data_IF_864058813308
#
_entry.id   IF_864058813308
#
_cell.length_a   1.000
_cell.length_b   1.000
_cell.length_c   1.000
_cell.angle_alpha   90.00
_cell.angle_beta   90.00
_cell.angle_gamma   90.00
#
_symmetry.space_group_name_H-M   'P 1'
#
loop_
_entity.id
_entity.type
_entity.pdbx_description
1 polymer ?
#
# COMPACT_ATOMS: atom_id res chain seq x y z
N UNK A 1 4.02 13.20 -21.82
CA UNK A 1 4.37 13.67 -20.97
C UNK A 1 3.34 13.29 -19.95
N UNK A 2 2.57 11.95 -18.93
CA UNK A 2 1.60 12.06 -18.39
C UNK A 2 2.48 12.50 -17.04
N UNK A 3 1.53 13.80 -16.40
CA UNK A 3 1.78 14.40 -15.59
C UNK A 3 1.32 13.55 -14.15
N UNK A 4 2.28 12.78 -13.52
CA UNK A 4 1.48 11.93 -12.01
C UNK A 4 1.09 12.90 -11.45
N UNK A 5 -0.03 13.38 -11.10
CA UNK A 5 -0.57 14.22 -10.17
C UNK A 5 -0.05 13.26 -8.73
N UNK A 6 0.53 13.99 -7.82
CA UNK A 6 1.01 13.59 -6.70
C UNK A 6 0.05 12.90 -5.40
N UNK A 7 -1.01 11.69 -5.20
CA UNK A 7 -1.93 12.02 -4.56
C UNK A 7 -1.72 11.70 -3.32
N UNK A 8 -1.64 12.66 -2.42
CA UNK A 8 -1.09 12.71 -0.94
C UNK A 8 -0.08 12.41 -0.53
N UNK A 9 0.95 13.25 0.27
CA UNK A 9 2.03 12.77 1.07
C UNK A 9 1.69 11.56 1.44
N UNK A 10 0.61 10.84 1.73
CA UNK A 10 0.34 9.48 2.46
C UNK A 10 -1.02 9.21 2.05
N UNK A 11 -1.06 7.73 1.96
CA UNK A 11 -2.14 7.07 1.90
C UNK A 11 -2.17 5.72 2.80
N UNK A 12 -2.97 5.57 3.90
CA UNK A 12 -3.20 4.13 4.76
C UNK A 12 -4.68 3.26 4.10
N UNK A 13 -3.41 2.18 3.92
CA UNK A 13 -4.53 1.03 3.42
C UNK A 13 -4.96 0.01 4.81
N UNK A 14 -6.58 -0.09 5.03
CA UNK A 14 -6.82 -0.80 5.98
C UNK A 14 -7.03 -2.52 5.73
N UNK A 15 -6.76 -3.47 6.37
CA UNK A 15 -7.01 -4.90 6.26
C UNK A 15 -7.81 -5.06 7.63
N UNK A 16 -8.04 -6.61 7.26
CA UNK A 16 -8.57 -7.40 8.55
C UNK A 16 -8.32 -7.16 9.69
N UNK A 17 -8.85 -7.06 10.82
CA UNK A 17 -8.12 -7.36 12.16
C UNK A 17 -7.37 -6.29 12.40
N UNK A 18 -7.58 -5.26 12.37
CA UNK A 18 -6.87 -3.88 12.60
C UNK A 18 -5.45 -3.29 12.05
N UNK A 19 -5.02 -4.58 11.10
CA UNK A 19 -3.88 -4.47 10.30
C UNK A 19 -4.13 -2.62 9.31
N UNK A 20 -2.82 -1.87 9.20
CA UNK A 20 -2.89 -0.86 8.35
C UNK A 20 -1.17 -0.73 8.05
N UNK A 21 -1.62 -0.47 6.52
CA UNK A 21 -0.38 0.21 6.15
C UNK A 21 -0.32 1.42 5.40
N UNK A 22 0.29 2.21 5.81
CA UNK A 22 0.53 3.51 5.71
C UNK A 22 1.76 3.87 4.28
N UNK A 23 2.26 3.82 3.22
CA UNK A 23 2.59 4.34 2.01
C UNK A 23 2.90 5.72 2.26
N UNK A 24 4.12 5.94 1.80
CA UNK A 24 4.62 7.09 1.58
C UNK A 24 5.01 7.36 0.11
N UNK A 25 5.10 8.90 -0.35
CA UNK A 25 5.12 9.49 -1.97
C UNK A 25 3.79 8.23 -2.70
N UNK A 26 2.63 8.18 -2.22
CA UNK A 26 1.94 7.05 -3.15
C UNK A 26 1.10 7.75 -4.44
N UNK A 27 1.98 6.39 -5.66
CA UNK A 27 1.52 6.77 -6.85
C UNK A 27 0.02 5.91 -7.27
N UNK A 28 -0.63 6.26 -8.40
CA UNK A 28 -1.59 5.20 -8.89
C UNK A 28 -1.46 5.08 -10.41
N UNK A 29 -0.78 3.85 -10.86
CA UNK A 29 -0.36 3.95 -12.41
C UNK A 29 -0.45 2.56 -12.39
N UNK A 30 -1.17 2.64 -13.53
CA UNK A 30 -1.60 0.96 -14.16
C UNK A 30 -2.01 0.06 -13.48
N UNK A 31 -3.36 0.29 -12.82
CA UNK A 31 -3.58 -0.33 -12.08
C UNK A 31 -3.41 -0.78 -10.59
N UNK A 32 -2.28 -0.30 -10.25
CA UNK A 32 -1.19 -0.71 -9.52
C UNK A 32 -1.17 0.84 -8.36
N UNK A 33 -1.18 0.41 -6.68
CA UNK A 33 -0.88 1.47 -6.24
C UNK A 33 0.69 1.32 -5.76
N UNK A 34 1.24 2.25 -6.28
CA UNK A 34 2.93 2.26 -6.16
C UNK A 34 3.28 3.50 -4.82
N UNK A 35 4.44 3.07 -4.05
CA UNK A 35 4.92 3.90 -2.87
C UNK A 35 6.26 3.52 -3.08
N UNK A 36 7.14 4.75 -2.65
CA UNK A 36 8.93 4.67 -1.75
C UNK A 36 8.99 3.79 -0.96
N UNK A 37 8.09 3.88 -0.26
CA UNK A 37 8.36 3.75 1.32
C UNK A 37 7.11 3.30 2.08
N UNK A 38 6.70 2.91 3.23
CA UNK A 38 5.71 2.13 3.81
C UNK A 38 5.85 1.87 5.70
N UNK A 39 5.15 2.03 5.70
CA UNK A 39 5.21 1.63 7.51
C UNK A 39 3.86 0.47 7.50
N UNK A 40 4.04 -0.72 8.40
CA UNK A 40 3.22 -1.71 8.52
C UNK A 40 3.01 -1.54 10.10
N UNK A 41 1.15 -2.01 10.73
CA UNK A 41 1.73 -1.71 12.47
C UNK A 41 1.22 -3.17 12.53
N UNK A 42 1.85 -4.65 11.60
CA UNK A 42 2.03 -5.62 12.70
C UNK A 42 2.34 -6.44 11.32
N UNK A 43 3.25 -7.40 11.62
CA UNK A 43 3.26 -8.78 10.34
C UNK A 43 2.06 -8.98 9.50
N UNK A 44 2.56 -8.91 8.54
CA UNK A 44 1.60 -10.06 7.22
C UNK A 44 2.39 -10.83 6.85
N UNK A 45 1.70 -12.22 7.60
CA UNK A 45 2.85 -13.35 6.99
C UNK A 45 2.66 -14.32 5.75
N UNK A 46 1.26 -13.63 5.01
CA UNK A 46 0.92 -13.92 3.74
C UNK A 46 0.46 -13.05 3.04
N UNK A 47 0.50 -13.25 1.26
CA UNK A 47 -0.77 -12.22 0.70
C UNK A 47 -1.95 -12.05 1.43
N UNK A 48 -2.68 -10.44 1.20
CA UNK A 48 -3.63 -10.34 1.55
C UNK A 48 -4.35 -9.25 1.20
N UNK A 49 -5.72 -8.69 1.28
CA UNK A 49 -6.34 -7.58 0.75
C UNK A 49 -6.35 -6.36 1.48
N UNK A 50 -6.16 -5.33 1.09
CA UNK A 50 -6.73 -4.41 1.86
C UNK A 50 -7.21 -3.37 1.04
N UNK A 51 -7.62 -2.28 1.61
CA UNK A 51 -8.93 -1.22 1.22
C UNK A 51 -8.36 0.09 1.23
N UNK A 52 -8.34 1.20 0.41
CA UNK A 52 -8.32 2.31 0.63
C UNK A 52 -10.01 3.22 -0.22
N UNK A 53 -10.80 3.63 1.01
CA UNK A 53 -12.08 3.53 0.19
C UNK A 53 -12.90 2.71 0.08
N UNK A 54 -13.21 2.61 -1.35
CA UNK A 54 -13.33 1.55 -2.35
C UNK A 54 -12.89 0.79 -3.18
N UNK A 55 -11.75 0.96 -2.91
CA UNK A 55 -10.71 0.38 -4.36
C UNK A 55 -9.63 -0.83 -3.12
N UNK A 56 -9.29 -1.74 -3.61
CA UNK A 56 -9.00 -3.04 -3.20
C UNK A 56 -7.73 -3.35 -3.81
N UNK A 57 -6.69 -3.74 -3.00
CA UNK A 57 -4.51 -3.75 -3.32
C UNK A 57 -4.85 -5.52 -2.74
N UNK A 58 -4.00 -5.98 -3.63
CA UNK A 58 -3.10 -7.25 -2.95
C UNK A 58 -1.86 -6.65 -2.47
N UNK A 59 -1.76 -6.86 -1.22
CA UNK A 59 -0.39 -6.57 -0.50
C UNK A 59 0.24 -8.25 -0.64
N UNK A 60 1.32 -7.97 -0.75
CA UNK A 60 2.44 -9.37 -0.52
C UNK A 60 2.60 -9.63 0.88
N UNK A 61 3.77 -10.50 1.71
CA UNK A 61 3.99 -11.05 2.93
C UNK A 61 4.82 -9.23 3.33
N UNK A 62 4.85 -9.22 4.61
CA UNK A 62 5.92 -7.81 5.25
C UNK A 62 6.24 -8.23 6.50
N UNK A 63 7.19 -8.57 7.00
CA UNK A 63 7.76 -8.94 7.65
C UNK A 63 7.72 -8.17 9.22
N UNK A 64 7.28 -8.69 10.12
CA UNK A 64 6.85 -7.50 11.20
C UNK A 64 5.97 -5.94 10.99
N UNK A 65 6.05 -5.04 12.17
CA UNK A 65 5.84 -4.10 12.54
C UNK A 65 7.06 -3.22 12.05
N UNK A 66 6.89 -2.41 10.95
CA UNK A 66 8.67 -1.73 10.52
C UNK A 66 8.19 -0.43 9.63
N UNK A 67 9.02 0.43 9.63
CA UNK A 67 9.40 1.07 8.40
C UNK A 67 10.29 0.72 7.31
N UNK A 68 9.87 0.10 6.24
CA UNK A 68 10.39 -0.42 5.16
C UNK A 68 10.56 0.94 4.05
N UNK A 69 11.85 1.37 3.75
CA UNK A 69 12.16 2.13 2.51
C UNK A 69 12.41 0.99 1.52
N UNK A 70 11.45 0.93 0.22
CA UNK A 70 11.57 0.04 -0.94
C UNK A 70 10.07 0.91 -1.55
N UNK A 71 10.89 0.24 -2.71
CA UNK A 71 9.72 0.61 -3.62
C UNK A 71 8.73 -0.24 -4.05
N UNK A 72 7.59 -0.27 -3.80
CA UNK A 72 6.15 -1.36 -3.48
C UNK A 72 5.61 -0.96 -4.69
N UNK A 73 4.52 -2.07 -5.44
CA UNK A 73 3.52 -2.10 -5.98
C UNK A 73 2.59 -2.80 -5.55
N UNK A 74 1.50 -2.43 -5.36
CA UNK A 74 0.43 -3.13 -4.99
C UNK A 74 -0.62 -3.37 -5.66
N UNK A 75 -1.14 -4.34 -6.47
CA UNK A 75 -2.07 -4.57 -7.94
C UNK A 75 -3.70 -4.47 -6.70
N UNK A 76 -3.92 -3.58 -7.97
CA UNK A 76 -5.45 -3.52 -7.41
C UNK A 76 -6.57 -4.75 -7.70
N UNK A 77 -7.12 -5.18 -7.44
CA UNK A 77 -8.70 -6.04 -7.31
C UNK A 77 -10.15 -5.77 -7.08
N UNK A 78 -10.23 -6.40 -7.80
CA UNK A 78 -11.91 -6.02 -7.92
C UNK A 78 -12.66 -6.95 -6.63
#
# INVERSE_FOLDING_TARGET
MTQTTPTRDEVTLRGRGGLTITLFAPRQEDGALQADALYVNASIPRNRIFRVGKTKFRVPAIPGPAFHIAHVAFPEVE
#
